data_IF_942741399263
#
_entry.id   IF_942741399263
#
_cell.length_a   1.000
_cell.length_b   1.000
_cell.length_c   1.000
_cell.angle_alpha   90.00
_cell.angle_beta   90.00
_cell.angle_gamma   90.00
#
_symmetry.space_group_name_H-M   'P 1'
#
loop_
_entity.id
_entity.type
_entity.pdbx_description
1 polymer ?
#
# COMPACT_ATOMS: atom_id res chain seq x y z
N UNK A 1 47.76 -12.61 -2.03
CA UNK A 1 47.65 -11.71 -1.04
C UNK A 1 46.01 -11.81 -0.06
N UNK A 2 46.45 -12.51 1.27
CA UNK A 2 45.42 -12.75 2.17
C UNK A 2 44.85 -11.33 2.98
N UNK A 3 43.76 -11.18 1.96
CA UNK A 3 43.16 -9.90 2.57
C UNK A 3 41.53 -10.25 3.56
N UNK A 4 42.12 -10.08 4.71
CA UNK A 4 41.31 -10.14 6.01
C UNK A 4 39.49 -9.63 6.09
N UNK A 5 38.75 -9.94 6.58
CA UNK A 5 37.46 -9.33 6.20
C UNK A 5 37.29 -7.86 7.30
N UNK A 6 37.45 -6.31 6.31
CA UNK A 6 37.16 -5.56 7.44
C UNK A 6 36.08 -5.68 8.88
N UNK A 7 36.82 -5.31 9.53
CA UNK A 7 35.89 -4.63 11.13
C UNK A 7 34.82 -4.08 11.33
N UNK A 8 33.68 -4.55 11.61
CA UNK A 8 32.85 -2.82 11.55
C UNK A 8 33.34 -1.49 12.19
N UNK A 9 34.32 -1.55 12.92
CA UNK A 9 34.67 -0.58 13.18
C UNK A 9 35.45 0.58 11.77
N UNK A 10 36.31 -0.68 11.05
CA UNK A 10 36.81 0.07 10.22
C UNK A 10 35.90 0.01 9.03
N UNK A 11 34.88 -0.80 8.51
CA UNK A 11 33.92 0.18 7.69
C UNK A 11 33.22 1.63 8.00
N UNK A 12 32.76 1.57 9.65
CA UNK A 12 32.24 2.64 9.75
C UNK A 12 33.06 3.64 10.01
N UNK A 13 34.39 3.55 10.17
CA UNK A 13 35.12 4.36 10.27
C UNK A 13 35.96 5.43 8.31
N UNK A 14 35.48 3.96 7.79
CA UNK A 14 35.61 4.44 5.84
C UNK A 14 34.35 5.37 5.64
N UNK A 15 33.09 4.88 6.12
CA UNK A 15 31.94 5.43 5.24
C UNK A 15 31.95 7.24 6.00
N UNK A 16 32.43 7.42 7.14
CA UNK A 16 32.78 8.48 8.09
C UNK A 16 33.45 9.58 7.29
N UNK A 17 34.79 8.78 6.61
CA UNK A 17 35.81 9.56 6.10
C UNK A 17 34.82 10.37 4.72
N UNK A 18 34.29 9.60 3.77
CA UNK A 18 33.72 9.83 3.08
C UNK A 18 32.96 10.89 3.19
N UNK A 19 33.58 11.92 2.05
CA UNK A 19 33.44 13.40 1.94
C UNK A 19 31.83 13.37 1.70
N UNK A 20 30.78 14.11 2.27
CA UNK A 20 29.51 14.47 1.89
C UNK A 20 29.52 14.72 0.56
N UNK A 21 28.96 14.14 -0.58
CA UNK A 21 28.93 14.41 -1.84
C UNK A 21 28.44 16.02 -1.88
N UNK A 22 28.40 16.80 -2.39
CA UNK A 22 27.85 18.18 -2.44
C UNK A 22 26.96 17.69 -3.71
N UNK A 23 25.65 17.17 -3.56
CA UNK A 23 24.97 17.39 -5.13
C UNK A 23 24.10 18.45 -5.27
N UNK A 24 24.85 18.98 -6.39
CA UNK A 24 23.74 20.20 -7.30
C UNK A 24 22.24 19.60 -6.99
N UNK A 25 21.37 20.57 -7.12
CA UNK A 25 20.04 20.49 -7.06
C UNK A 25 20.00 20.89 -8.51
N UNK A 26 19.18 20.09 -9.44
CA UNK A 26 18.47 20.19 -10.83
C UNK A 26 17.03 20.34 -10.85
N UNK A 27 16.50 20.63 -12.05
CA UNK A 27 14.83 20.55 -11.92
C UNK A 27 14.93 19.68 -13.24
N UNK A 28 14.46 18.60 -13.44
CA UNK A 28 13.95 17.77 -14.61
C UNK A 28 12.89 17.04 -14.96
N UNK A 29 12.70 16.99 -15.89
CA UNK A 29 10.91 16.76 -16.17
C UNK A 29 11.05 14.99 -15.86
N UNK A 30 10.62 14.47 -15.66
CA UNK A 30 10.33 12.62 -15.25
C UNK A 30 10.87 11.79 -15.65
N UNK A 31 10.77 12.11 -17.39
CA UNK A 31 11.23 10.95 -18.31
C UNK A 31 12.94 11.64 -18.27
N UNK A 32 13.54 12.49 -17.63
CA UNK A 32 15.02 12.58 -17.88
C UNK A 32 15.43 12.48 -16.08
N UNK A 33 14.35 11.92 -15.17
CA UNK A 33 15.38 11.82 -13.91
C UNK A 33 15.79 10.76 -13.55
N UNK A 34 15.76 9.51 -14.63
CA UNK A 34 16.26 8.16 -14.38
C UNK A 34 18.06 8.22 -14.03
N UNK A 35 18.35 7.52 -13.18
CA UNK A 35 19.60 7.42 -12.28
C UNK A 35 19.81 8.70 -11.72
N UNK A 36 18.68 9.39 -10.85
CA UNK A 36 19.06 10.42 -10.15
C UNK A 36 18.17 10.60 -8.72
N UNK A 37 18.67 10.98 -7.85
CA UNK A 37 18.33 11.47 -6.56
C UNK A 37 17.32 12.41 -5.89
N UNK A 38 16.06 11.71 -5.48
CA UNK A 38 15.35 13.11 -5.25
C UNK A 38 16.27 14.11 -3.98
N UNK A 39 15.91 15.49 -4.76
CA UNK A 39 16.68 16.37 -3.28
C UNK A 39 15.73 16.31 -2.23
N UNK A 40 14.73 15.94 -2.55
CA UNK A 40 13.89 16.28 -0.87
C UNK A 40 12.63 15.19 -0.97
N UNK A 41 12.57 15.15 0.62
CA UNK A 41 11.43 13.74 0.26
C UNK A 41 9.80 14.01 -0.30
N UNK A 42 9.59 12.86 -0.99
CA UNK A 42 8.23 13.18 -1.84
C UNK A 42 7.05 12.35 -1.08
N UNK A 43 6.48 12.96 -0.29
CA UNK A 43 4.68 12.92 0.26
C UNK A 43 4.00 12.41 -0.34
N UNK A 44 3.11 11.27 -0.01
CA UNK A 44 1.52 11.41 -0.84
C UNK A 44 0.85 12.21 -0.52
N UNK A 45 -0.17 13.21 -1.22
CA UNK A 45 -1.24 14.01 -0.92
C UNK A 45 -2.33 13.06 -0.54
N UNK A 46 -2.30 12.12 -1.55
CA UNK A 46 -3.63 10.70 -1.27
C UNK A 46 -3.26 10.25 -0.31
N UNK A 47 -4.19 9.43 0.09
CA UNK A 47 -4.15 7.37 0.42
C UNK A 47 -4.10 6.82 -0.59
N UNK A 48 -3.28 5.62 -0.11
CA UNK A 48 -2.76 4.94 -1.34
C UNK A 48 -2.86 3.28 -0.43
N UNK A 49 -3.97 2.60 -0.90
CA UNK A 49 -5.49 2.67 -1.71
C UNK A 49 -5.90 4.30 -1.04
N UNK A 50 -7.02 4.60 -1.86
CA UNK A 50 -7.91 6.18 -1.96
C UNK A 50 -8.47 5.25 -0.87
N UNK A 51 -9.15 4.33 -1.07
CA UNK A 51 -10.45 3.36 -0.18
C UNK A 51 -9.74 2.64 0.56
N UNK A 52 -10.73 2.27 1.41
CA UNK A 52 -10.58 0.62 2.03
C UNK A 52 -10.77 -0.19 1.31
N UNK A 53 -9.97 -1.33 1.07
CA UNK A 53 -9.89 -2.53 -0.14
C UNK A 53 -10.04 -3.79 0.26
N UNK A 54 -10.62 -4.76 -0.54
CA UNK A 54 -10.61 -6.08 0.14
C UNK A 54 -8.94 -6.80 -0.05
N UNK A 55 -8.35 -7.39 1.05
CA UNK A 55 -7.18 -7.87 0.52
C UNK A 55 -7.38 -9.01 -0.49
N UNK A 56 -8.89 -9.67 0.09
CA UNK A 56 -8.64 -11.33 -0.51
C UNK A 56 -10.38 -11.33 -0.97
N UNK A 57 -10.00 -12.46 -2.39
CA UNK A 57 -11.57 -12.58 -2.19
C UNK A 57 -12.29 -13.52 -1.20
N UNK A 58 -13.05 -12.71 -1.20
CA UNK A 58 -13.93 -13.06 0.05
C UNK A 58 -15.91 -12.84 0.24
N UNK A 59 -15.86 -12.83 1.40
CA UNK A 59 -18.00 -11.92 1.31
C UNK A 59 -17.39 -10.76 2.43
N UNK A 60 -18.28 -9.37 2.23
CA UNK A 60 -18.43 -8.67 2.59
C UNK A 60 -19.98 -8.87 3.94
N UNK A 61 -20.03 -8.47 5.22
CA UNK A 61 -20.88 -8.63 5.83
C UNK A 61 -21.03 -7.87 6.71
N UNK A 62 -22.01 -7.41 7.62
CA UNK A 62 -22.44 -6.25 8.88
C UNK A 62 -21.82 -7.31 10.02
N UNK A 63 -20.93 -6.85 10.78
CA UNK A 63 -20.68 -6.99 11.95
C UNK A 63 -21.16 -7.71 12.67
N UNK A 64 -22.28 -6.94 13.20
CA UNK A 64 -23.74 -6.73 13.93
C UNK A 64 -24.70 -8.32 13.74
N UNK A 65 -23.92 -8.56 12.34
CA UNK A 65 -25.19 -10.08 11.82
C UNK A 65 -24.48 -11.48 12.58
N UNK A 66 -22.91 -11.12 12.61
CA UNK A 66 -21.88 -12.89 12.90
C UNK A 66 -22.36 -13.36 13.62
N UNK A 67 -23.14 -12.99 14.97
CA UNK A 67 -23.52 -13.76 16.34
C UNK A 67 -24.58 -14.17 16.05
N UNK A 68 -25.69 -13.35 15.83
CA UNK A 68 -27.04 -13.03 15.49
C UNK A 68 -27.56 -13.56 14.32
N UNK A 69 -27.08 -14.05 13.19
CA UNK A 69 -27.67 -14.85 12.13
C UNK A 69 -26.71 -16.20 11.65
N UNK A 70 -27.01 -16.91 11.25
CA UNK A 70 -26.84 -18.81 10.62
C UNK A 70 -27.32 -18.55 9.18
N UNK A 71 -27.70 -17.62 8.64
CA UNK A 71 -28.05 -18.32 7.02
C UNK A 71 -27.89 -16.75 6.72
N UNK A 72 -27.37 -16.54 5.92
CA UNK A 72 -27.04 -15.47 4.69
C UNK A 72 -27.36 -15.54 3.66
N UNK A 73 -27.45 -14.74 3.02
CA UNK A 73 -28.22 -14.76 1.20
C UNK A 73 -27.13 -13.48 0.36
N UNK A 74 -25.82 -14.08 -0.73
CA UNK A 74 -25.48 -13.29 -1.59
C UNK A 74 -26.19 -13.30 -3.15
N UNK A 75 -26.18 -11.54 -3.49
CA UNK A 75 -26.82 -11.92 -4.87
C UNK A 75 -26.03 -10.74 -5.54
N UNK A 76 -25.05 -9.94 -4.93
CA UNK A 76 -24.14 -8.76 -5.55
C UNK A 76 -22.95 -9.22 -5.22
N UNK A 77 -22.01 -8.62 -6.33
CA UNK A 77 -20.69 -8.98 -6.15
C UNK A 77 -19.93 -7.58 -6.32
N UNK A 78 -18.80 -7.07 -6.01
CA UNK A 78 -17.95 -6.16 -6.19
C UNK A 78 -16.55 -6.31 -6.85
N UNK A 79 -16.57 -5.96 -8.41
CA UNK A 79 -15.25 -6.31 -8.63
C UNK A 79 -13.77 -5.44 -8.53
N UNK A 80 -12.98 -5.72 -8.56
CA UNK A 80 -11.65 -4.21 -8.71
C UNK A 80 -11.99 -3.72 -9.40
N UNK A 81 -11.45 -2.33 -9.31
CA UNK A 81 -12.04 -1.26 -10.38
C UNK A 81 -13.66 -0.65 -10.31
N UNK A 82 -14.84 -1.56 -9.50
CA UNK A 82 -15.62 -0.97 -9.61
C UNK A 82 -16.12 0.35 -8.61
N UNK A 83 -16.62 1.49 -9.52
CA UNK A 83 -17.03 2.57 -8.80
C UNK A 83 -18.29 2.29 -8.12
N UNK A 84 -18.76 1.64 -8.01
CA UNK A 84 -19.98 1.66 -7.18
C UNK A 84 -20.15 1.51 -5.46
N UNK A 85 -20.57 2.26 -4.81
CA UNK A 85 -20.74 2.46 -3.52
C UNK A 85 -22.09 1.52 -3.51
N UNK A 86 -21.80 0.26 -2.31
CA UNK A 86 -22.60 -0.54 -2.45
C UNK A 86 -22.59 -0.14 -0.47
N UNK A 87 -23.76 -0.74 -0.21
CA UNK A 87 -24.14 -0.96 1.18
C UNK A 87 -24.64 -2.24 1.43
N UNK A 88 -24.13 -2.96 2.84
CA UNK A 88 -24.71 -4.40 3.46
C UNK A 88 -26.05 -3.85 3.52
N UNK A 89 -27.45 -4.91 3.75
CA UNK A 89 -28.36 -5.21 4.49
C UNK A 89 -27.98 -6.31 5.19
N UNK A 90 -29.11 -5.99 6.58
CA UNK A 90 -28.89 -7.09 7.46
C UNK A 90 -28.88 -8.63 6.97
N UNK A 91 -27.82 -9.50 6.88
CA UNK A 91 -28.45 -10.44 6.88
C UNK A 91 -28.06 -10.85 5.25
N UNK A 92 -27.34 -10.10 4.65
CA UNK A 92 -27.18 -9.94 2.95
C UNK A 92 -25.33 -10.25 3.31
N UNK A 93 -24.89 -10.77 2.44
CA UNK A 93 -23.32 -10.88 2.38
C UNK A 93 -23.55 -10.58 0.74
N UNK A 94 -22.26 -9.84 0.35
CA UNK A 94 -21.76 -9.36 -0.76
C UNK A 94 -19.98 -9.74 -1.29
N UNK A 95 -20.07 -10.57 -2.13
CA UNK A 95 -19.02 -10.96 -2.90
C UNK A 95 -17.98 -10.25 -3.38
N UNK A 96 -17.04 -10.03 -2.69
CA UNK A 96 -15.63 -9.04 -2.78
C UNK A 96 -14.56 -9.77 -3.09
N UNK A 97 -13.78 -8.97 -4.37
CA UNK A 97 -12.28 -9.69 -5.07
C UNK A 97 -11.59 -9.01 -4.73
N UNK A 98 -10.11 -9.19 -4.64
CA UNK A 98 -8.85 -8.63 -4.09
C UNK A 98 -8.95 -7.29 -4.78
N UNK A 99 -8.42 -6.20 -4.48
CA UNK A 99 -8.93 -5.01 -4.72
C UNK A 99 -9.81 -4.05 -5.36
N UNK A 100 -11.14 -4.86 -4.58
CA UNK A 100 -12.04 -4.25 -4.66
C UNK A 100 -12.63 -3.46 -3.75
N UNK A 101 -13.35 -1.86 -3.99
CA UNK A 101 -13.97 -1.27 -3.03
C UNK A 101 -14.94 -1.91 -1.70
N UNK A 102 -14.33 -1.70 -0.29
CA UNK A 102 -15.65 -2.27 0.68
C UNK A 102 -16.38 -1.54 0.64
N UNK A 103 -17.47 -2.31 0.84
CA UNK A 103 -18.90 -1.82 1.40
C UNK A 103 -18.22 -0.30 2.65
N UNK A 104 -19.36 0.41 2.20
CA UNK A 104 -19.34 1.64 3.21
C UNK A 104 -19.57 1.59 4.39
N UNK A 105 -20.41 0.32 4.94
CA UNK A 105 -21.01 -0.18 6.29
C UNK A 105 -20.40 -1.95 6.59
N UNK A 106 -19.42 -1.95 6.29
CA UNK A 106 -18.95 -3.67 6.44
C UNK A 106 -17.81 -3.24 7.25
#
# INVERSE_FOLDING_TARGET
>A
MNKHPLTKKQIIKFFKKQKNLIMNKELLSLQNSQGRFLFTDLKSKVDIPPFNNSAVDGYALLEKDLNKKKIFYSNRKILAGSKKNLRIKSGELIRVFTGAKMPSNS
#
